data_IF_566726072934
#
_entry.id   IF_566726072934
#
_cell.length_a   1.000
_cell.length_b   1.000
_cell.length_c   1.000
_cell.angle_alpha   90.00
_cell.angle_beta   90.00
_cell.angle_gamma   90.00
#
_symmetry.space_group_name_H-M   'P 1'
#
loop_
_entity.id
_entity.type
_entity.pdbx_description
1 polymer ?
#
# COMPACT_ATOMS: atom_id res chain seq x y z
N UNK A 1 -6.95 8.99 -10.02
CA UNK A 1 -7.65 8.42 -8.64
C UNK A 1 -8.38 7.06 -8.64
N UNK A 2 -8.25 6.02 -7.51
CA UNK A 2 -8.66 4.91 -7.95
C UNK A 2 -10.17 4.98 -7.66
N UNK A 3 -10.65 4.41 -8.47
CA UNK A 3 -12.70 4.08 -8.20
C UNK A 3 -12.53 2.79 -8.46
N UNK A 4 -13.56 2.30 -7.26
CA UNK A 4 -14.70 1.24 -7.25
C UNK A 4 -15.41 0.76 -7.61
N UNK A 5 -16.48 0.16 -8.54
CA UNK A 5 -17.47 -0.51 -9.42
C UNK A 5 -18.56 -1.71 -8.80
N UNK A 6 -18.69 -1.71 -7.89
CA UNK A 6 -19.44 -3.19 -7.13
C UNK A 6 -20.94 -3.57 -7.80
N UNK A 7 -21.39 -2.56 -9.06
CA UNK A 7 -22.75 -2.69 -9.19
C UNK A 7 -23.18 -4.64 -9.61
N UNK A 8 -22.30 -4.44 -10.81
CA UNK A 8 -22.56 -6.16 -10.92
C UNK A 8 -22.58 -7.24 -9.90
N UNK A 9 -22.23 -7.03 -8.13
CA UNK A 9 -22.10 -7.92 -7.15
C UNK A 9 -23.47 -8.06 -6.93
N UNK A 10 -25.03 -6.78 -7.09
CA UNK A 10 -26.24 -6.58 -6.56
C UNK A 10 -26.99 -7.71 -7.41
N UNK A 11 -25.85 -8.73 -8.02
CA UNK A 11 -27.55 -9.83 -8.31
C UNK A 11 -26.82 -10.83 -7.50
N UNK A 12 -25.81 -10.69 -6.52
CA UNK A 12 -25.10 -11.79 -5.68
C UNK A 12 -25.57 -11.21 -3.99
N UNK A 13 -25.43 -9.89 -3.67
CA UNK A 13 -25.51 -9.58 -2.43
C UNK A 13 -26.39 -7.79 -2.70
N UNK A 14 -27.20 -7.75 -1.52
CA UNK A 14 -27.89 -6.69 -1.59
C UNK A 14 -27.34 -5.29 -1.21
N UNK A 15 -27.42 -4.23 -1.31
CA UNK A 15 -27.20 -2.81 -1.28
C UNK A 15 -26.90 -2.85 0.30
N UNK A 16 -27.92 -3.44 1.18
CA UNK A 16 -28.09 -2.92 2.14
C UNK A 16 -27.53 -4.39 2.89
N UNK A 17 -27.24 -5.18 2.48
CA UNK A 17 -26.15 -6.13 2.98
C UNK A 17 -24.44 -5.92 3.14
N UNK A 18 -24.40 -4.94 1.65
CA UNK A 18 -22.84 -4.16 1.51
C UNK A 18 -22.91 -3.41 2.73
N UNK A 19 -23.89 -2.51 3.01
CA UNK A 19 -23.57 -1.37 3.56
C UNK A 19 -23.83 -1.73 5.33
N UNK A 20 -24.56 -2.75 5.34
CA UNK A 20 -23.94 -3.07 6.93
C UNK A 20 -22.90 -2.99 7.56
N UNK A 21 -22.05 -3.85 6.87
CA UNK A 21 -20.30 -3.77 7.29
C UNK A 21 -19.60 -2.67 7.15
N UNK A 22 -20.46 -1.75 6.86
CA UNK A 22 -19.46 -0.52 6.97
C UNK A 22 -19.07 -0.04 8.47
N UNK A 23 -20.00 -0.39 9.70
CA UNK A 23 -19.50 0.03 10.72
C UNK A 23 -18.42 -1.08 11.04
N UNK A 24 -18.42 -2.31 10.43
CA UNK A 24 -16.89 -3.30 10.64
C UNK A 24 -15.86 -3.02 9.87
N UNK A 25 -15.89 -2.54 8.88
CA UNK A 25 -15.02 -1.51 7.74
C UNK A 25 -14.09 -0.52 8.38
N UNK A 26 -15.11 0.32 9.24
CA UNK A 26 -14.01 1.58 9.85
C UNK A 26 -13.78 1.15 11.35
N UNK A 27 -14.57 0.03 11.83
CA UNK A 27 -13.51 -0.41 13.12
C UNK A 27 -12.15 -1.44 12.82
N UNK A 28 -12.18 -2.09 11.78
CA UNK A 28 -10.96 -2.40 11.13
C UNK A 28 -9.91 -1.80 10.58
N UNK A 29 -10.04 -0.49 10.18
CA UNK A 29 -9.35 0.12 9.58
C UNK A 29 -8.97 1.17 10.45
N UNK A 30 -9.41 1.69 11.51
CA UNK A 30 -8.61 2.19 13.36
C UNK A 30 -8.07 1.44 13.89
N UNK A 31 -8.23 0.08 13.91
CA UNK A 31 -7.47 -0.96 14.62
C UNK A 31 -6.07 -1.05 13.58
N UNK A 32 -6.44 -0.62 12.63
CA UNK A 32 -4.69 -0.95 11.31
C UNK A 32 -4.35 0.59 11.47
N UNK A 33 -5.01 1.62 11.71
CA UNK A 33 -4.78 2.71 11.80
C UNK A 33 -3.85 2.86 13.33
N UNK A 34 -4.31 2.59 14.40
CA UNK A 34 -3.42 2.01 15.71
C UNK A 34 -2.33 1.52 15.70
N UNK A 35 -2.60 0.35 14.59
CA UNK A 35 -1.65 -0.31 15.11
C UNK A 35 -2.16 -1.44 16.14
N UNK A 36 -3.75 -1.68 16.40
CA UNK A 36 -3.99 -2.31 18.20
C UNK A 36 -4.32 -4.11 17.87
N UNK A 37 -4.13 -4.44 16.78
CA UNK A 37 -4.52 -5.53 16.41
C UNK A 37 -3.81 -6.56 16.38
N UNK A 38 -3.53 -7.74 16.00
CA UNK A 38 -2.54 -9.09 15.89
C UNK A 38 -1.78 -8.57 14.41
N UNK A 39 -0.70 -8.65 14.48
CA UNK A 39 0.01 -8.42 13.46
C UNK A 39 0.67 -7.19 13.71
N UNK A 40 0.47 -6.62 14.82
CA UNK A 40 0.68 -4.77 14.55
C UNK A 40 2.54 -4.82 14.63
N UNK A 41 3.36 -5.40 14.75
CA UNK A 41 4.39 -5.59 14.78
C UNK A 41 4.80 -5.61 12.90
N UNK A 42 4.15 -5.83 11.82
CA UNK A 42 4.33 -6.01 10.78
C UNK A 42 3.50 -4.86 9.79
N UNK A 43 3.80 -3.42 10.37
CA UNK A 43 2.38 -2.43 9.82
C UNK A 43 3.64 -1.58 9.07
N UNK A 44 4.92 -1.63 9.01
CA UNK A 44 5.85 -0.65 8.37
C UNK A 44 5.24 -0.77 6.59
N UNK A 45 4.75 -1.32 6.21
CA UNK A 45 4.09 -0.87 4.85
C UNK A 45 2.98 0.01 4.49
N UNK A 46 2.40 -0.28 6.10
CA UNK A 46 1.14 0.90 5.98
C UNK A 46 1.09 2.50 5.13
N UNK A 47 2.35 3.24 5.82
CA UNK A 47 2.76 4.13 5.52
C UNK A 47 4.09 4.39 5.00
N UNK A 48 4.72 3.48 3.44
CA UNK A 48 5.21 3.86 3.59
C UNK A 48 5.38 3.98 2.59
N UNK A 49 4.76 4.01 1.58
CA UNK A 49 4.30 4.82 -0.18
C UNK A 49 4.30 6.66 0.80
N UNK A 50 3.68 6.82 1.76
CA UNK A 50 4.19 8.80 2.23
C UNK A 50 5.04 8.97 2.90
N UNK A 51 6.38 8.17 2.96
CA UNK A 51 7.46 8.33 3.57
C UNK A 51 8.71 8.49 2.64
N UNK A 52 8.31 8.18 1.24
CA UNK A 52 8.87 8.15 0.51
C UNK A 52 9.25 9.64 -0.03
N UNK A 53 11.03 10.34 0.59
CA UNK A 53 10.78 11.54 0.23
C UNK A 53 10.96 11.95 -0.67
N UNK A 54 11.20 13.10 -1.79
CA UNK A 54 12.20 13.47 -2.89
C UNK A 54 13.40 13.32 -2.65
N UNK A 55 13.96 13.47 -1.27
CA UNK A 55 15.42 13.11 -0.90
C UNK A 55 15.76 11.68 -1.01
N UNK A 56 15.04 10.57 -0.71
CA UNK A 56 15.26 9.55 -1.10
C UNK A 56 15.12 9.12 -2.61
N UNK A 57 14.21 9.81 -3.33
CA UNK A 57 14.21 9.40 -4.71
C UNK A 57 15.74 9.95 -5.13
N UNK A 58 16.06 10.96 -5.31
CA UNK A 58 17.14 11.82 -5.54
C UNK A 58 18.49 10.73 -5.48
N UNK A 59 18.64 10.06 -4.27
CA UNK A 59 19.67 9.54 -3.89
C UNK A 59 19.68 7.80 -4.58
N UNK A 60 18.84 7.45 -4.87
CA UNK A 60 18.32 6.07 -5.34
C UNK A 60 18.64 6.72 -7.02
N UNK A 61 17.90 7.72 -7.73
CA UNK A 61 18.87 8.37 -8.94
C UNK A 61 20.03 8.61 -9.04
N UNK A 62 20.65 8.98 -7.77
CA UNK A 62 22.42 9.41 -7.87
C UNK A 62 22.76 7.71 -8.34
N UNK A 63 22.56 6.64 -7.27
CA UNK A 63 23.45 5.36 -6.89
C UNK A 63 22.72 4.91 -8.45
N UNK A 64 21.58 5.25 -8.87
CA UNK A 64 21.10 4.40 -10.31
C UNK A 64 22.20 5.03 -11.53
N UNK A 65 22.37 5.88 -11.46
CA UNK A 65 23.28 6.89 -12.32
C UNK A 65 24.62 6.23 -12.16
N UNK A 66 25.10 6.32 -11.10
CA UNK A 66 26.77 5.76 -10.76
C UNK A 66 26.71 3.87 -11.34
N UNK A 67 25.54 3.33 -11.51
CA UNK A 67 26.02 2.22 -12.06
C UNK A 67 25.53 1.73 -13.44
N UNK A 68 24.84 2.71 -14.03
CA UNK A 68 24.64 3.19 -15.45
C UNK A 68 26.18 3.69 -16.19
N UNK A 69 26.57 4.42 -15.49
CA UNK A 69 28.02 4.91 -16.05
C UNK A 69 29.12 4.49 -15.60
N UNK A 70 28.88 3.25 -14.91
CA UNK A 70 30.28 2.21 -14.58
C UNK A 70 29.70 0.50 -14.65
N UNK A 71 29.08 0.69 -14.96
CA UNK A 71 29.00 -0.87 -15.12
C UNK A 71 27.86 -1.07 -16.51
N UNK A 72 28.04 -1.90 -17.49
CA UNK A 72 27.08 -2.67 -18.59
C UNK A 72 26.21 -4.04 -18.32
N UNK A 73 26.34 -4.39 -17.20
CA UNK A 73 25.28 -5.07 -16.68
C UNK A 73 25.51 -4.83 -15.44
N UNK A 74 24.28 -5.11 -14.66
CA UNK A 74 24.02 -5.63 -12.76
C UNK A 74 23.14 -6.40 -12.37
N UNK A 75 24.29 -7.52 -11.73
CA UNK A 75 23.63 -8.85 -11.57
C UNK A 75 22.94 -8.54 -9.58
N UNK A 76 21.95 -8.69 -9.75
CA UNK A 76 21.38 -8.98 -8.50
C UNK A 76 21.05 -10.16 -7.75
N UNK A 77 21.70 -10.82 -6.59
CA UNK A 77 21.79 -12.09 -6.40
C UNK A 77 21.38 -11.65 -4.94
N UNK A 78 20.03 -12.81 -4.30
CA UNK A 78 19.26 -12.62 -2.87
C UNK A 78 18.47 -14.05 -2.96
#
# INVERSE_FOLDING_TARGET
>A
MISLNIEKTFGFISKEKVSAYEAEVKAAQEMLEKGTGKGNDFLGWLHLPSSISDEHLADLNATAKVLRDNCEVVIVAG
#
